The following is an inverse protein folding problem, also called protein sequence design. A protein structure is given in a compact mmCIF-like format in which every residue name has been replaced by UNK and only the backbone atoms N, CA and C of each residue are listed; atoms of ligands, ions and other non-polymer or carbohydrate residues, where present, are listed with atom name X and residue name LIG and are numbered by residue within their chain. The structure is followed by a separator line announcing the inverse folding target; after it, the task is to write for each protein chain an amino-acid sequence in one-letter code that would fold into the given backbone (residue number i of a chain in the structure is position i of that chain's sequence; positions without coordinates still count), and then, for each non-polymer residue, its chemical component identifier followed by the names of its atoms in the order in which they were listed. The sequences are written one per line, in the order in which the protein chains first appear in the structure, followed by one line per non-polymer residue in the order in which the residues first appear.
data_IF_353692210988
#
_entry.id   IF_353692210988
#
_cell.length_a   1.000
_cell.length_b   1.000
_cell.length_c   1.000
_cell.angle_alpha   90.00
_cell.angle_beta   90.00
_cell.angle_gamma   90.00
#
_symmetry.space_group_name_H-M   'P 1'
#
loop_
_entity.id
_entity.type
_entity.pdbx_description
1 polymer ?
#
# COMPACT_ATOMS: atom_id res chain seq x y z
N UNK A 1 -47.55 37.89 -4.76
CA UNK A 1 -45.95 36.85 -3.79
C UNK A 1 -46.65 35.88 -3.07
N UNK A 2 -46.64 34.35 -3.74
CA UNK A 2 -47.07 33.35 -2.63
C UNK A 2 -45.83 32.86 -2.16
N UNK A 3 -46.09 32.72 0.01
CA UNK A 3 -45.25 32.17 0.88
C UNK A 3 -45.10 30.86 0.37
N UNK A 4 -43.69 30.40 0.26
CA UNK A 4 -43.38 29.21 -0.25
C UNK A 4 -44.07 28.03 1.06
N UNK A 5 -44.83 27.24 1.06
CA UNK A 5 -45.09 26.14 1.81
C UNK A 5 -44.60 25.39 2.64
N UNK A 6 -44.05 25.04 4.18
CA UNK A 6 -42.87 24.47 4.56
C UNK A 6 -42.22 23.07 4.40
N UNK A 7 -43.47 21.84 3.93
CA UNK A 7 -43.66 21.09 3.32
C UNK A 7 -42.95 20.97 1.89
N UNK A 8 -42.97 22.29 1.18
CA UNK A 8 -42.04 21.99 -0.31
C UNK A 8 -40.55 21.73 0.27
N UNK A 9 -40.45 23.00 1.29
CA UNK A 9 -38.74 22.46 1.48
C UNK A 9 -38.31 21.70 1.95
N UNK A 10 -38.57 20.89 2.88
CA UNK A 10 -38.47 19.64 3.63
C UNK A 10 -38.13 18.51 2.32
N UNK A 11 -39.09 18.43 1.05
CA UNK A 11 -39.04 17.25 -0.11
C UNK A 11 -37.92 17.90 -0.56
N UNK A 12 -37.79 19.52 -0.81
CA UNK A 12 -36.21 19.91 -1.33
C UNK A 12 -34.87 18.87 -0.97
N UNK A 13 -35.15 19.72 0.69
CA UNK A 13 -33.81 18.56 1.16
C UNK A 13 -33.69 17.33 1.31
N UNK A 14 -35.15 16.64 1.45
CA UNK A 14 -34.62 15.43 1.13
C UNK A 14 -33.86 14.53 -0.07
N UNK A 15 -34.99 15.49 -1.38
CA UNK A 15 -34.09 14.87 -2.94
C UNK A 15 -33.08 15.44 -2.86
N UNK A 16 -32.05 16.16 -2.48
CA UNK A 16 -30.98 17.23 -2.12
C UNK A 16 -29.79 15.97 -1.59
N UNK A 17 -30.29 15.21 -0.14
CA UNK A 17 -29.33 14.56 0.50
C UNK A 17 -29.83 13.05 -0.53
N UNK A 18 -30.63 12.53 -1.07
CA UNK A 18 -30.46 11.58 -2.00
C UNK A 18 -29.98 11.55 -2.69
N UNK A 19 -30.15 12.78 -3.43
CA UNK A 19 -29.27 12.80 -4.70
C UNK A 19 -27.54 13.00 -4.58
N UNK A 20 -26.87 13.64 -3.70
CA UNK A 20 -25.35 13.30 -2.70
C UNK A 20 -25.34 11.93 -2.45
N UNK A 21 -26.49 11.44 -1.79
CA UNK A 21 -25.50 10.09 -1.93
C UNK A 21 -25.44 8.44 -2.74
N UNK A 22 -26.54 8.85 -3.94
CA UNK A 22 -26.22 8.68 -5.21
C UNK A 22 -24.74 8.90 -5.72
N UNK A 23 -24.35 10.42 -5.75
CA UNK A 23 -23.16 10.26 -6.43
C UNK A 23 -21.82 9.48 -5.47
N UNK A 24 -22.16 9.62 -4.22
CA UNK A 24 -21.11 8.96 -3.45
C UNK A 24 -20.80 7.60 -3.95
N UNK A 25 -21.85 6.97 -3.96
CA UNK A 25 -21.55 5.50 -4.71
C UNK A 25 -21.22 5.34 -5.63
N UNK A 26 -21.13 5.76 -6.32
CA UNK A 26 -20.73 5.99 -8.10
C UNK A 26 -18.71 5.91 -8.62
N UNK A 27 -18.23 6.75 -7.21
CA UNK A 27 -16.81 6.96 -7.40
C UNK A 27 -16.21 5.76 -6.95
N UNK A 28 -17.02 4.14 -6.05
CA UNK A 28 -16.37 3.36 -5.95
C UNK A 28 -15.44 2.01 -6.28
N UNK A 29 -16.11 2.17 -7.65
CA UNK A 29 -15.91 1.75 -8.34
C UNK A 29 -14.11 0.80 -9.53
N UNK A 30 -13.11 2.03 -9.09
CA UNK A 30 -12.39 1.89 -9.52
C UNK A 30 -10.94 1.18 -8.78
N UNK A 31 -10.24 0.00 -9.30
CA UNK A 31 -9.42 -0.88 -8.27
C UNK A 31 -8.18 0.16 -8.04
N UNK A 32 -8.15 0.00 -6.98
CA UNK A 32 -7.04 0.67 -6.13
C UNK A 32 -4.89 0.65 -7.09
N UNK A 33 -4.71 1.64 -7.31
CA UNK A 33 -3.28 1.58 -7.60
C UNK A 33 -2.41 1.01 -6.65
N UNK A 34 -1.36 -0.04 -6.99
CA UNK A 34 -0.70 -0.71 -6.11
C UNK A 34 0.74 -0.67 -6.42
N UNK A 35 1.16 0.04 -5.63
CA UNK A 35 2.69 0.59 -6.12
C UNK A 35 4.17 0.04 -4.92
N UNK A 36 4.54 -0.84 -5.42
CA UNK A 36 5.50 -1.93 -5.09
C UNK A 36 6.95 -1.15 -4.91
N UNK A 37 7.20 -0.57 -3.50
CA UNK A 37 9.25 -0.35 -3.52
C UNK A 37 10.11 -1.26 -2.57
N UNK A 38 10.91 -2.02 -3.87
CA UNK A 38 12.07 -2.81 -2.84
C UNK A 38 13.23 -1.68 -3.19
N UNK A 39 13.65 -2.02 -2.25
CA UNK A 39 15.38 -0.96 -1.74
C UNK A 39 16.35 -2.40 -2.22
N UNK A 40 17.77 -2.26 -2.95
CA UNK A 40 18.65 -3.48 -2.55
C UNK A 40 19.43 -3.14 -1.49
N UNK A 41 19.93 -3.67 -0.66
CA UNK A 41 21.16 -4.16 0.19
C UNK A 41 20.53 -3.16 1.37
N UNK A 42 19.21 -2.65 1.23
CA UNK A 42 18.70 -1.88 2.55
C UNK A 42 18.41 -2.75 4.06
N UNK A 43 19.31 -1.95 4.79
CA UNK A 43 19.39 -3.22 6.04
C UNK A 43 18.82 -2.71 7.23
N UNK A 44 18.34 -3.35 8.16
CA UNK A 44 17.32 -3.03 9.00
C UNK A 44 17.73 -2.27 9.87
N UNK A 45 18.98 -1.99 9.92
CA UNK A 45 19.11 -1.08 11.17
C UNK A 45 19.57 0.33 10.31
N UNK A 46 19.35 0.48 9.25
CA UNK A 46 20.10 1.85 8.23
C UNK A 46 19.07 2.70 8.16
N UNK A 47 17.80 2.65 8.81
CA UNK A 47 16.20 3.37 9.02
C UNK A 47 16.52 3.95 10.14
N UNK A 48 15.68 5.37 9.72
CA UNK A 48 15.70 6.28 11.12
C UNK A 48 15.06 5.95 12.18
N UNK A 49 13.78 5.25 11.66
CA UNK A 49 12.66 4.47 12.64
C UNK A 49 13.33 3.27 13.14
N UNK A 50 14.29 3.07 12.83
CA UNK A 50 14.73 1.51 13.56
C UNK A 50 16.01 1.94 14.13
N UNK A 51 15.80 3.29 14.77
CA UNK A 51 17.44 3.68 14.98
C UNK A 51 18.86 4.02 14.52
N UNK A 52 18.60 4.10 12.98
CA UNK A 52 19.83 4.22 11.95
C UNK A 52 20.08 5.53 11.88
N UNK A 53 21.39 5.88 11.39
CA UNK A 53 22.11 7.18 10.96
C UNK A 53 21.39 7.62 9.84
N UNK A 54 21.16 7.32 9.13
CA UNK A 54 20.23 7.70 7.73
C UNK A 54 18.92 8.57 7.65
N UNK A 55 19.00 9.63 7.58
CA UNK A 55 18.25 10.53 7.21
C UNK A 55 17.09 10.29 6.61
N UNK A 56 15.99 9.67 6.80
CA UNK A 56 14.73 9.06 6.42
C UNK A 56 13.57 9.27 6.56
N UNK A 57 13.19 10.94 6.36
CA UNK A 57 11.98 11.53 7.04
C UNK A 57 10.73 11.20 6.34
N UNK A 58 10.34 10.74 4.71
CA UNK A 58 9.52 10.67 4.10
C UNK A 58 9.20 8.65 4.63
N UNK A 59 10.05 8.19 4.88
CA UNK A 59 9.91 6.76 5.30
C UNK A 59 9.72 6.27 7.19
N UNK A 60 10.38 7.92 7.87
CA UNK A 60 10.03 7.79 9.07
C UNK A 60 8.26 8.23 9.05
N UNK A 61 7.73 9.50 8.47
CA UNK A 61 6.54 9.44 8.30
C UNK A 61 5.51 8.96 8.03
N UNK A 62 6.18 7.55 6.65
CA UNK A 62 5.09 6.64 6.48
C UNK A 62 5.27 5.73 7.73
N UNK A 63 6.11 5.32 8.37
CA UNK A 63 6.36 4.57 9.30
C UNK A 63 5.32 4.65 10.64
N UNK A 64 5.38 6.15 11.07
CA UNK A 64 4.34 6.72 12.39
C UNK A 64 2.88 6.24 11.64
N UNK A 65 2.46 6.70 10.48
CA UNK A 65 1.42 7.42 9.91
C UNK A 65 -0.08 6.29 10.26
N UNK A 66 -0.73 6.94 10.22
CA UNK A 66 -2.30 6.15 11.46
C UNK A 66 -2.79 5.35 10.18
N UNK A 67 -2.38 5.10 8.36
CA UNK A 67 -2.49 4.05 7.83
C UNK A 67 -1.68 3.43 7.48
N UNK A 68 -0.60 3.34 8.41
CA UNK A 68 0.67 2.21 8.18
C UNK A 68 0.66 1.15 8.71
N UNK A 69 1.15 0.35 8.04
CA UNK A 69 1.31 -1.58 8.64
C UNK A 69 3.19 -1.86 8.41
N UNK A 70 3.55 -1.75 10.20
CA UNK A 70 5.00 -2.13 10.35
C UNK A 70 5.32 -3.03 10.54
N UNK A 71 6.27 -4.01 9.46
CA UNK A 71 6.39 -5.53 9.71
C UNK A 71 8.13 -5.52 10.54
N UNK A 72 7.69 -5.54 11.72
CA UNK A 72 9.46 -5.91 12.91
C UNK A 72 9.79 -7.42 12.26
N UNK A 73 9.42 -7.89 11.46
CA UNK A 73 9.86 -9.25 11.57
C UNK A 73 9.64 -9.77 10.30
N UNK A 74 10.42 -8.85 9.28
CA UNK A 74 10.23 -9.19 7.96
C UNK A 74 11.67 -10.16 7.08
N UNK A 75 11.28 -11.00 6.54
CA UNK A 75 12.22 -12.12 6.71
C UNK A 75 12.82 -12.07 4.96
N UNK A 76 13.78 -11.43 4.44
CA UNK A 76 14.24 -12.11 2.95
C UNK A 76 13.75 -13.70 2.86
N UNK A 77 13.58 -13.66 1.30
CA UNK A 77 13.47 -15.12 0.79
C UNK A 77 14.43 -15.88 0.82
N UNK A 78 15.36 -15.10 0.66
CA UNK A 78 16.73 -15.54 0.35
C UNK A 78 18.38 -14.14 0.91
N UNK A 79 19.46 -14.67 1.21
CA UNK A 79 20.31 -13.97 1.87
C UNK A 79 21.20 -13.00 0.26
N UNK A 80 20.54 -12.81 -0.97
CA UNK A 80 21.05 -12.16 -1.80
C UNK A 80 20.24 -12.06 -2.64
N UNK A 81 20.24 -10.81 -4.09
CA UNK A 81 19.73 -10.08 -4.56
C UNK A 81 18.60 -11.30 -5.50
N UNK A 82 19.18 -12.27 -6.06
CA UNK A 82 18.65 -13.31 -7.12
C UNK A 82 17.43 -13.59 -6.39
N UNK A 83 17.43 -14.62 -5.42
CA UNK A 83 16.56 -15.41 -4.33
C UNK A 83 15.44 -14.54 -3.71
N UNK A 84 15.75 -13.52 -3.44
CA UNK A 84 14.76 -12.15 -2.38
C UNK A 84 13.80 -11.86 -3.72
N UNK A 85 14.43 -11.30 -4.51
CA UNK A 85 13.37 -10.58 -5.66
C UNK A 85 12.76 -11.81 -6.53
N UNK A 86 12.99 -12.77 -6.99
CA UNK A 86 12.15 -14.04 -7.37
C UNK A 86 11.40 -14.21 -6.04
N UNK A 87 11.54 -14.90 -5.19
CA UNK A 87 10.44 -14.67 -3.62
C UNK A 87 9.05 -13.96 -3.65
N UNK A 88 9.67 -12.54 -3.85
CA UNK A 88 8.62 -11.71 -3.89
C UNK A 88 8.02 -11.38 -5.01
N UNK A 89 8.64 -11.84 -6.01
CA UNK A 89 7.65 -11.93 -7.35
C UNK A 89 6.80 -13.07 -7.96
N UNK A 90 7.39 -14.26 -7.16
CA UNK A 90 6.51 -15.64 -7.90
C UNK A 90 5.76 -16.08 -6.26
N UNK A 91 5.54 -15.34 -5.04
CA UNK A 91 4.97 -15.95 -3.97
C UNK A 91 5.89 -17.23 -3.93
N UNK A 92 6.70 -17.71 -3.96
CA UNK A 92 7.56 -18.80 -3.62
C UNK A 92 9.38 -19.42 -3.34
N UNK A 93 9.06 -20.18 -2.57
CA UNK A 93 10.42 -20.38 -1.86
C UNK A 93 11.15 -20.73 -3.05
N UNK A 94 12.66 -20.01 -2.88
CA UNK A 94 13.80 -20.12 -4.25
C UNK A 94 14.44 -21.59 -4.40
N UNK A 95 13.89 -22.35 -2.88
CA UNK A 95 14.16 -24.21 -3.99
C UNK A 95 13.12 -25.12 -4.32
N UNK A 96 11.90 -24.22 -4.33
CA UNK A 96 11.34 -24.43 -5.87
C UNK A 96 11.20 -23.66 -7.52
N UNK A 97 11.88 -23.28 -7.65
CA UNK A 97 11.96 -22.40 -8.62
C UNK A 97 13.77 -22.46 -9.17
N UNK A 98 14.46 -22.68 -8.38
CA UNK A 98 16.36 -22.92 -8.72
C UNK A 98 16.90 -21.67 -9.14
N UNK A 99 16.75 -21.16 -7.83
CA UNK A 99 17.69 -19.77 -7.94
C UNK A 99 17.98 -19.76 -6.94
N UNK A 100 19.82 -20.17 -6.44
CA UNK A 100 20.16 -19.98 -5.21
C UNK A 100 21.04 -19.46 -4.73
N UNK A 101 21.12 -18.36 -5.77
CA UNK A 101 22.35 -17.84 -6.08
C UNK A 101 22.50 -16.51 -6.80
N UNK A 102 23.04 -15.37 -6.51
CA UNK A 102 22.55 -14.09 -7.01
C UNK A 102 23.22 -14.26 -8.92
N UNK A 103 23.92 -14.82 -9.36
CA UNK A 103 24.62 -14.85 -10.76
C UNK A 103 24.31 -16.51 -10.92
N UNK A 104 23.81 -17.65 -10.66
CA UNK A 104 23.60 -18.66 -10.95
C UNK A 104 22.03 -18.58 -12.08
N UNK A 105 21.82 -19.30 -12.96
CA UNK A 105 20.88 -19.24 -13.63
C UNK A 105 19.93 -19.71 -13.41
N UNK A 106 18.66 -19.63 -13.71
CA UNK A 106 17.49 -20.59 -13.28
C UNK A 106 17.35 -22.08 -13.61
N UNK A 107 18.57 -22.48 -13.89
CA UNK A 107 19.29 -24.18 -14.37
C UNK A 107 18.64 -24.97 -13.03
N UNK A 108 17.13 -25.39 -12.57
CA UNK A 108 16.74 -26.34 -12.37
C UNK A 108 17.21 -27.43 -13.52
#
# INVERSE_FOLDING_TARGET
MGAQEPRVMEKIVCVLLLFHASLSLAEADRPPNFVFMMADDLGYGDLGYNDGTAQTPNLDAMASGPHSLRLDRYYSGGPVCSPTRGTVLTGRNHNRYCVWTANAGNNC
#
